data_IF_624626164282
#
_entry.id   IF_624626164282
#
_cell.length_a   1.000
_cell.length_b   1.000
_cell.length_c   1.000
_cell.angle_alpha   90.00
_cell.angle_beta   90.00
_cell.angle_gamma   90.00
#
_symmetry.space_group_name_H-M   'P 1'
#
loop_
_entity.id
_entity.type
_entity.pdbx_description
1 polymer ?
#
# COMPACT_ATOMS: atom_id res chain seq x y z
N UNK A 1 8.28 -0.54 11.68
CA UNK A 1 8.96 -0.39 10.23
C UNK A 1 8.36 0.95 10.08
N UNK A 2 6.96 0.96 9.52
CA UNK A 2 6.19 2.10 9.15
C UNK A 2 6.20 3.32 9.55
N UNK A 3 5.78 3.01 11.01
CA UNK A 3 5.72 3.92 11.59
C UNK A 3 7.60 4.66 12.14
N UNK A 4 8.36 4.29 11.82
CA UNK A 4 9.87 4.96 11.53
C UNK A 4 9.88 5.32 10.06
N UNK A 5 8.92 4.72 9.06
CA UNK A 5 9.58 5.58 8.30
C UNK A 5 8.89 7.31 7.99
N UNK A 6 7.42 7.17 8.54
CA UNK A 6 6.92 8.73 8.35
C UNK A 6 7.02 8.91 9.56
N UNK A 7 7.69 8.50 10.82
CA UNK A 7 8.86 9.46 11.95
C UNK A 7 9.93 10.29 11.50
N UNK A 8 10.74 9.62 10.30
CA UNK A 8 11.92 10.02 9.68
C UNK A 8 11.54 11.10 8.64
N UNK A 9 10.46 11.31 7.81
CA UNK A 9 9.75 11.78 6.69
C UNK A 9 9.16 13.23 7.67
N UNK A 10 8.78 13.07 8.55
CA UNK A 10 7.97 13.94 9.48
C UNK A 10 9.05 14.64 10.34
N UNK A 11 10.27 14.19 10.81
CA UNK A 11 11.26 15.15 11.49
C UNK A 11 12.05 15.31 10.03
N UNK A 12 12.11 15.08 9.27
CA UNK A 12 13.06 15.48 7.63
C UNK A 12 12.31 16.99 7.14
N UNK A 13 10.93 16.90 7.61
CA UNK A 13 9.94 18.18 7.17
C UNK A 13 9.74 19.02 8.41
N UNK A 14 9.98 18.33 9.81
CA UNK A 14 10.11 19.84 10.82
C UNK A 14 11.68 20.51 10.33
N UNK A 15 12.59 19.72 9.95
CA UNK A 15 14.13 20.43 10.10
C UNK A 15 14.06 21.42 9.38
N UNK A 16 13.33 21.68 8.01
CA UNK A 16 13.24 22.49 7.53
C UNK A 16 12.25 23.53 7.46
N UNK A 17 10.95 23.18 8.02
CA UNK A 17 9.58 23.72 7.83
C UNK A 17 9.31 24.12 8.75
N UNK A 18 9.75 23.95 10.32
CA UNK A 18 9.34 23.82 11.72
C UNK A 18 10.46 24.21 12.75
N UNK A 19 11.94 24.51 12.46
CA UNK A 19 13.08 24.34 13.22
C UNK A 19 13.47 23.16 14.25
N UNK A 20 12.88 22.13 13.46
CA UNK A 20 13.24 20.64 14.41
C UNK A 20 12.27 20.20 14.96
N UNK A 21 11.27 21.43 15.90
CA UNK A 21 10.37 21.03 16.70
C UNK A 21 9.20 19.92 15.73
N UNK A 22 8.72 18.68 16.21
CA UNK A 22 7.85 17.69 16.19
C UNK A 22 6.37 18.55 16.58
N UNK A 23 5.76 18.96 16.46
CA UNK A 23 4.06 19.32 17.00
C UNK A 23 3.04 18.24 16.35
N UNK A 24 2.12 18.03 17.25
CA UNK A 24 1.11 17.75 16.26
C UNK A 24 0.48 18.72 14.97
N UNK A 25 0.46 19.39 15.37
CA UNK A 25 0.15 20.36 13.93
C UNK A 25 1.18 20.03 12.71
N UNK A 26 2.36 19.94 12.93
CA UNK A 26 3.46 20.16 12.38
C UNK A 26 3.44 18.69 11.39
N UNK A 27 3.19 17.71 12.81
CA UNK A 27 2.99 16.07 11.79
C UNK A 27 1.60 15.95 11.24
N UNK A 28 0.72 16.74 11.60
CA UNK A 28 -0.23 16.82 10.40
C UNK A 28 -0.11 17.36 9.19
N UNK A 29 0.20 18.25 9.10
CA UNK A 29 1.33 18.78 7.98
C UNK A 29 2.12 18.22 7.05
N UNK A 30 2.69 17.78 7.69
CA UNK A 30 3.67 16.93 7.20
C UNK A 30 3.22 15.62 6.73
N UNK A 31 2.46 14.91 7.29
CA UNK A 31 1.73 13.85 6.55
C UNK A 31 0.63 14.00 5.48
N UNK A 32 -0.05 15.25 6.07
CA UNK A 32 -0.74 15.43 4.71
C UNK A 32 -0.29 15.99 3.07
N UNK A 33 1.36 16.69 3.11
CA UNK A 33 2.22 17.15 2.32
C UNK A 33 2.95 15.83 2.01
N UNK A 34 3.25 14.68 2.75
CA UNK A 34 3.42 13.41 2.23
C UNK A 34 2.40 12.48 1.24
N UNK A 35 1.27 13.15 1.46
CA UNK A 35 -0.27 12.32 0.89
C UNK A 35 -0.53 10.88 1.28
N UNK A 36 -0.76 10.82 2.50
CA UNK A 36 -0.77 9.91 3.90
C UNK A 36 -2.25 10.10 3.71
N UNK A 37 -2.93 8.81 3.70
CA UNK A 37 -4.14 8.60 3.68
C UNK A 37 -4.55 8.26 5.30
N UNK A 38 -6.03 8.54 5.53
CA UNK A 38 -6.64 8.14 7.12
C UNK A 38 -6.00 7.18 7.61
N UNK A 39 -5.89 6.16 6.47
CA UNK A 39 -5.72 4.87 7.10
C UNK A 39 -4.22 4.61 6.72
N UNK A 40 -3.04 5.58 6.63
CA UNK A 40 -1.70 5.40 6.64
C UNK A 40 -1.44 5.00 5.53
N UNK A 41 -2.06 4.62 4.09
CA UNK A 41 -1.29 4.42 3.29
C UNK A 41 -0.70 5.48 2.37
N UNK A 42 0.77 5.25 1.92
CA UNK A 42 1.20 6.71 1.46
C UNK A 42 1.80 6.29 -0.31
N UNK A 43 1.77 7.18 -0.97
CA UNK A 43 1.93 7.16 -2.34
C UNK A 43 2.13 5.77 -2.85
N UNK A 44 2.93 5.38 -2.36
CA UNK A 44 3.78 4.20 -2.70
C UNK A 44 2.76 2.95 -2.57
N UNK A 45 2.09 3.04 -1.43
CA UNK A 45 0.93 1.99 -1.02
C UNK A 45 0.17 2.37 -2.41
N UNK A 46 -0.33 3.24 -2.41
CA UNK A 46 -1.54 3.42 -3.26
C UNK A 46 -1.10 3.22 -4.81
N UNK A 47 0.06 3.40 -5.18
CA UNK A 47 0.53 2.83 -6.95
C UNK A 47 0.81 1.96 -6.67
N UNK A 48 1.00 0.97 -5.31
CA UNK A 48 1.03 -0.75 -5.72
C UNK A 48 -0.42 -1.23 -5.75
N UNK A 49 -1.46 -0.94 -5.40
CA UNK A 49 -2.74 -0.93 -4.91
C UNK A 49 -3.55 -0.69 -5.81
N UNK A 50 -3.47 0.06 -7.13
CA UNK A 50 -3.78 0.95 -8.29
C UNK A 50 -3.38 0.19 -9.25
N UNK A 51 -1.81 -0.54 -9.28
CA UNK A 51 -1.52 -1.66 -10.34
C UNK A 51 -1.89 -2.58 -10.37
N UNK A 52 -2.21 -3.34 -9.10
CA UNK A 52 -2.72 -4.74 -8.93
C UNK A 52 -4.26 -4.23 -9.45
N UNK A 53 -4.72 -3.40 -9.53
CA UNK A 53 -6.12 -3.24 -9.81
C UNK A 53 -6.68 -2.94 -10.86
N UNK A 54 -5.90 -1.39 -11.34
CA UNK A 54 -6.08 -1.20 -12.53
C UNK A 54 -5.59 -1.89 -13.81
N UNK A 55 -4.22 -2.12 -13.76
CA UNK A 55 -3.48 -2.68 -14.57
C UNK A 55 -3.44 -3.95 -14.51
N UNK A 56 -3.65 -5.15 -14.04
CA UNK A 56 -4.00 -6.25 -13.64
C UNK A 56 -5.10 -7.07 -13.25
N UNK A 57 -6.37 -6.16 -13.16
CA UNK A 57 -7.51 -6.71 -12.99
C UNK A 57 -7.85 -7.55 -11.51
N UNK A 58 -7.34 -6.99 -10.58
CA UNK A 58 -7.42 -7.54 -9.19
C UNK A 58 -6.08 -8.55 -8.88
N UNK A 59 -5.70 -9.04 -10.08
CA UNK A 59 -4.46 -10.36 -9.72
C UNK A 59 -4.75 -11.52 -10.19
N UNK A 60 -4.58 -12.57 -10.00
CA UNK A 60 -2.85 -12.83 -9.00
C UNK A 60 -2.39 -12.20 -10.01
N UNK A 61 -1.06 -11.30 -9.53
CA UNK A 61 0.26 -11.22 -10.23
C UNK A 61 1.72 -10.97 -9.70
N UNK A 62 2.45 -11.53 -10.52
CA UNK A 62 3.81 -11.60 -9.66
C UNK A 62 4.67 -10.51 -9.43
N UNK A 63 5.48 -10.48 -7.82
CA UNK A 63 5.94 -9.39 -7.40
C UNK A 63 6.83 -8.59 -8.52
N UNK A 64 7.57 -9.34 -9.54
CA UNK A 64 8.43 -9.13 -10.20
C UNK A 64 8.01 -7.61 -11.49
N UNK A 65 6.52 -8.31 -12.09
CA UNK A 65 5.53 -7.80 -12.93
C UNK A 65 4.96 -6.07 -11.71
N UNK A 66 4.65 -6.65 -11.07
CA UNK A 66 4.57 -4.77 -9.86
C UNK A 66 5.63 -4.23 -9.80
N UNK A 67 6.64 -4.61 -9.40
CA UNK A 67 8.09 -3.90 -9.75
C UNK A 67 8.35 -3.48 -10.99
N UNK A 68 7.97 -4.12 -12.26
CA UNK A 68 8.18 -3.30 -13.38
C UNK A 68 7.37 -2.23 -13.71
N UNK A 69 5.94 -2.85 -13.31
CA UNK A 69 4.69 -1.64 -13.41
C UNK A 69 4.63 -0.07 -12.44
N UNK A 70 5.37 -0.30 -11.61
CA UNK A 70 5.65 0.76 -10.19
C UNK A 70 6.88 1.30 -10.42
N UNK A 71 8.01 0.51 -11.28
CA UNK A 71 9.09 1.28 -10.96
C UNK A 71 10.55 0.96 -9.92
N UNK A 72 9.74 0.38 -9.08
CA UNK A 72 10.69 -0.38 -8.13
C UNK A 72 10.79 -1.59 -7.61
N UNK A 73 12.47 -1.52 -6.66
CA UNK A 73 12.63 -2.83 -6.94
C UNK A 73 11.70 -4.03 -5.93
N UNK A 74 11.58 -5.42 -6.24
CA UNK A 74 10.89 -6.51 -5.83
C UNK A 74 11.12 -6.67 -4.09
N UNK A 75 12.71 -6.24 -3.73
CA UNK A 75 12.75 -6.12 -2.10
C UNK A 75 11.96 -5.41 -1.29
N UNK A 76 11.93 -3.84 -1.95
CA UNK A 76 10.99 -2.69 -1.64
C UNK A 76 9.46 -3.46 -1.35
N UNK A 77 9.21 -4.05 -2.50
CA UNK A 77 7.42 -4.43 -2.36
C UNK A 77 7.21 -5.47 -0.97
N UNK A 78 8.60 -6.60 -1.55
CA UNK A 78 8.14 -7.40 -0.08
C UNK A 78 8.44 -7.19 1.38
N UNK A 79 9.44 -6.02 1.16
CA UNK A 79 9.96 -5.90 2.69
C UNK A 79 9.47 -4.40 3.02
N UNK A 80 8.94 -3.81 2.41
CA UNK A 80 8.60 -2.43 3.24
C UNK A 80 6.92 -1.88 2.73
N UNK A 81 6.29 -2.16 1.60
CA UNK A 81 5.02 -2.53 1.36
C UNK A 81 3.99 -3.61 1.96
N UNK A 82 4.02 -4.81 1.35
CA UNK A 82 2.97 -6.10 1.80
C UNK A 82 3.34 -6.55 2.91
N UNK A 83 3.89 -6.21 4.22
CA UNK A 83 3.56 -6.17 5.40
C UNK A 83 2.30 -5.39 5.95
N UNK A 84 2.72 -3.97 5.89
CA UNK A 84 1.10 -3.77 5.85
C UNK A 84 0.16 -4.14 5.40
N UNK A 85 -0.02 -4.02 3.91
CA UNK A 85 -1.23 -4.05 3.13
C UNK A 85 -1.69 -5.65 3.12
N UNK A 86 -0.84 -6.92 3.37
CA UNK A 86 -1.67 -7.77 4.18
C UNK A 86 -1.78 -7.67 5.94
N UNK A 87 -1.21 -6.54 6.29
CA UNK A 87 -2.44 -6.74 7.39
C UNK A 87 -3.65 -6.23 7.70
N UNK A 88 -3.32 -4.72 7.43
CA UNK A 88 -4.55 -4.72 7.05
C UNK A 88 -6.00 -5.30 5.94
N UNK A 89 -5.03 -5.92 5.48
CA UNK A 89 -6.42 -6.88 4.12
C UNK A 89 -6.53 -6.43 3.05
N UNK A 90 -5.82 -5.47 2.53
CA UNK A 90 -5.80 -4.98 1.51
C UNK A 90 -5.08 -6.12 0.60
N UNK A 91 -4.11 -6.31 0.58
CA UNK A 91 -3.41 -7.41 -0.47
C UNK A 91 -3.27 -8.93 -0.11
N UNK A 92 -3.39 -10.04 -0.52
CA UNK A 92 -3.32 -11.12 -0.13
C UNK A 92 -2.21 -11.72 -1.22
N UNK A 93 -1.53 -12.98 -0.30
CA UNK A 93 -0.32 -13.33 -1.19
C UNK A 93 -0.59 -14.81 -1.12
N UNK A 94 -0.77 -15.05 -2.53
CA UNK A 94 -1.01 -16.29 -3.13
C UNK A 94 0.41 -17.05 -3.55
N UNK A 95 0.12 -18.29 -3.80
CA UNK A 95 0.96 -19.35 -4.87
C UNK A 95 1.16 -18.96 -6.08
N UNK A 96 0.31 -17.87 -6.80
CA UNK A 96 0.36 -17.54 -8.35
C UNK A 96 0.15 -15.76 -8.44
N UNK A 97 0.66 -15.13 -7.22
CA UNK A 97 1.28 -14.16 -7.20
C UNK A 97 -0.05 -13.19 -6.01
N UNK A 98 0.41 -11.95 -6.43
CA UNK A 98 -0.67 -11.23 -5.46
C UNK A 98 -1.90 -10.59 -5.80
N UNK A 99 -3.41 -10.35 -5.00
CA UNK A 99 -4.02 -10.57 -5.36
C UNK A 99 -5.19 -8.94 -4.70
N UNK A 100 -5.72 -8.24 -4.95
CA UNK A 100 -6.12 -7.03 -4.13
C UNK A 100 -7.56 -7.66 -3.43
N UNK A 101 -8.05 -7.51 -2.19
CA UNK A 101 -8.75 -8.13 -1.67
C UNK A 101 -10.09 -7.00 -1.72
N UNK A 102 -11.23 -7.48 -1.68
CA UNK A 102 -12.72 -6.69 -1.07
C UNK A 102 -12.40 -5.41 -0.37
N UNK A 103 -11.66 -5.54 0.61
CA UNK A 103 -11.89 -4.59 1.42
C UNK A 103 -11.39 -2.95 0.91
N UNK A 104 -9.85 -3.38 0.23
CA UNK A 104 -8.96 -2.46 -0.68
C UNK A 104 -10.30 -1.69 -2.05
N UNK A 105 -11.09 -2.69 -2.94
CA UNK A 105 -12.10 -1.73 -3.66
C UNK A 105 -13.00 -0.50 -2.62
N UNK A 106 -13.28 -1.23 -1.60
CA UNK A 106 -14.34 -0.09 -0.49
C UNK A 106 -13.79 0.60 -0.26
N UNK A 107 -12.43 0.86 0.12
CA UNK A 107 -11.61 1.66 0.54
C UNK A 107 -11.08 2.92 -0.51
N UNK A 108 -10.67 1.98 -1.73
CA UNK A 108 -11.20 3.21 -2.70
C UNK A 108 -12.55 3.57 -3.47
N UNK A 109 -13.08 3.00 -3.23
CA UNK A 109 -14.94 3.64 -3.11
C UNK A 109 -15.04 3.09 -4.68
N UNK A 110 -14.44 1.85 -5.18
CA UNK A 110 -14.65 1.58 -6.37
C UNK A 110 -15.18 0.42 -6.27
N UNK A 111 -16.35 -0.46 -7.35
CA UNK A 111 -17.06 -1.43 -7.44
C UNK A 111 -16.00 -2.77 -7.28
N UNK A 112 -16.89 -3.83 -6.12
CA UNK A 112 -15.77 -4.93 -6.05
C UNK A 112 -16.13 -5.62 -7.46
N UNK A 113 -15.22 -6.57 -8.01
CA UNK A 113 -15.26 -7.29 -9.27
C UNK A 113 -15.74 -8.40 -8.57
N UNK A 114 -16.85 -8.64 -9.74
CA UNK A 114 -17.96 -9.70 -8.97
C UNK A 114 -16.88 -11.29 -9.13
N UNK A 115 -17.48 -11.59 -8.10
CA UNK A 115 -16.86 -13.12 -7.38
C UNK A 115 -16.80 -14.13 -8.52
N UNK A 116 -15.31 -13.88 -8.92
CA UNK A 116 -14.72 -15.75 -9.55
C UNK A 116 -13.61 -15.64 -9.25
N UNK A 117 -12.53 -15.32 -8.49
CA UNK A 117 -11.35 -15.59 -8.02
C UNK A 117 -11.10 -16.24 -6.62
N UNK A 118 -12.14 -15.69 -5.98
CA UNK A 118 -11.41 -16.30 -4.07
C UNK A 118 -12.04 -17.04 -3.68
N UNK A 119 -13.34 -18.00 -4.24
CA UNK A 119 -13.72 -19.41 -4.11
C UNK A 119 -12.99 -19.84 -4.40
N UNK A 120 -12.43 -19.92 -5.50
CA UNK A 120 -11.78 -21.59 -5.74
C UNK A 120 -9.87 -21.84 -4.84
N UNK A 121 -9.69 -20.72 -4.66
CA UNK A 121 -8.01 -20.95 -3.96
C UNK A 121 -8.46 -21.12 -2.56
N UNK A 122 -9.38 -21.21 -2.27
CA UNK A 122 -9.55 -22.25 -0.38
C UNK A 122 -10.29 -22.96 -0.39
N UNK A 123 -10.67 -24.05 -1.86
CA UNK A 123 -11.31 -25.10 -1.85
C UNK A 123 -10.34 -26.54 -1.90
N UNK A 124 -9.14 -25.90 -1.99
CA UNK A 124 -8.27 -27.07 -1.86
C UNK A 124 -7.50 -27.61 -0.31
N UNK A 125 -8.11 -27.98 0.55
CA UNK A 125 -7.93 -28.57 1.93
C UNK A 125 -8.15 -30.41 1.62
#
# INVERSE_FOLDING_TARGET
RIANRLLRRVRDYAEVKADGNITRGVADKALHMLDVDPAGLDLMDRKLLHAVIDKFGGGPVGVDNLAAAIGEARDTIEDVLEPYLIQQGYLQRTLRGRIATPAIYRHLGLAEPASAVVRDLLADE
#
